data_IF_755539684683
#
_entry.id   IF_755539684683
#
_cell.length_a   1.000
_cell.length_b   1.000
_cell.length_c   1.000
_cell.angle_alpha   90.00
_cell.angle_beta   90.00
_cell.angle_gamma   90.00
#
_symmetry.space_group_name_H-M   'P 1'
#
loop_
_entity.id
_entity.type
_entity.pdbx_description
1 polymer ?
#
# COMPACT_ATOMS: atom_id res chain seq x y z
N UNK A 1 -37.12 -92.05 8.29
CA UNK A 1 -36.15 -91.00 8.49
C UNK A 1 -35.80 -90.24 7.89
N UNK A 2 -35.98 -88.97 8.12
CA UNK A 2 -35.68 -87.35 7.54
C UNK A 2 -34.49 -87.34 7.80
N UNK A 3 -33.18 -87.58 7.06
CA UNK A 3 -31.97 -86.67 7.07
C UNK A 3 -31.84 -85.36 6.78
N UNK A 4 -31.05 -84.22 6.97
CA UNK A 4 -31.44 -82.91 6.69
C UNK A 4 -31.15 -82.24 5.46
N UNK A 5 -31.41 -81.17 4.69
CA UNK A 5 -31.03 -80.12 4.19
C UNK A 5 -30.45 -79.23 4.54
N UNK A 6 -29.53 -79.89 5.25
CA UNK A 6 -28.58 -78.96 6.00
C UNK A 6 -27.31 -78.42 5.83
N UNK A 7 -26.46 -79.35 4.44
CA UNK A 7 -25.29 -78.79 3.98
C UNK A 7 -25.80 -78.10 2.33
N UNK A 8 -26.41 -77.50 2.20
CA UNK A 8 -26.79 -76.56 0.93
C UNK A 8 -26.83 -75.15 1.31
N UNK A 9 -27.85 -75.07 2.63
CA UNK A 9 -27.71 -73.55 3.18
C UNK A 9 -26.30 -73.18 3.80
N UNK A 10 -25.43 -73.98 4.14
CA UNK A 10 -24.26 -73.45 4.83
C UNK A 10 -22.83 -73.03 3.17
N UNK A 11 -23.25 -73.63 2.61
CA UNK A 11 -22.41 -73.37 1.06
C UNK A 11 -23.20 -72.29 0.49
N UNK A 12 -23.94 -71.94 0.68
CA UNK A 12 -25.00 -70.74 -0.54
C UNK A 12 -24.57 -69.60 0.55
N UNK A 13 -24.48 -69.71 2.14
CA UNK A 13 -23.84 -68.86 2.90
C UNK A 13 -22.52 -68.40 2.73
N UNK A 14 -21.44 -69.24 2.52
CA UNK A 14 -20.30 -68.87 1.91
C UNK A 14 -20.18 -68.34 0.38
N UNK A 15 -20.74 -68.93 0.15
CA UNK A 15 -20.54 -69.00 -1.67
C UNK A 15 -21.30 -67.05 -1.70
N UNK A 16 -22.42 -66.43 -0.79
CA UNK A 16 -22.75 -65.27 -0.80
C UNK A 16 -21.68 -64.15 0.19
N UNK A 17 -21.21 -64.78 1.25
CA UNK A 17 -20.46 -63.90 1.99
C UNK A 17 -18.89 -63.49 0.90
N UNK A 18 -18.18 -64.81 0.40
CA UNK A 18 -17.26 -64.72 -0.60
C UNK A 18 -17.56 -63.60 -1.71
N UNK A 19 -19.12 -63.39 -2.30
CA UNK A 19 -19.10 -62.37 -3.32
C UNK A 19 -19.71 -60.87 -2.52
N UNK A 20 -19.91 -60.95 -1.33
CA UNK A 20 -20.14 -59.93 -0.80
C UNK A 20 -18.55 -59.27 -0.52
N UNK A 21 -17.86 -60.06 -0.17
CA UNK A 21 -16.51 -59.51 -0.03
C UNK A 21 -15.60 -59.26 -1.74
N UNK A 22 -16.14 -60.06 -2.45
CA UNK A 22 -15.57 -59.37 -3.74
C UNK A 22 -15.71 -58.29 -4.27
N UNK A 23 -17.55 -57.79 -3.96
CA UNK A 23 -18.14 -56.41 -3.87
C UNK A 23 -17.93 -55.16 -3.41
N UNK A 24 -17.07 -55.96 -2.06
CA UNK A 24 -16.57 -54.38 -1.11
C UNK A 24 -15.88 -53.67 -1.83
N UNK A 25 -15.62 -52.30 -1.81
CA UNK A 25 -14.84 -51.03 -2.16
C UNK A 25 -13.74 -50.97 -1.73
N UNK A 26 -12.29 -51.62 -2.63
CA UNK A 26 -11.09 -51.28 -2.29
C UNK A 26 -10.89 -50.21 -1.38
N UNK A 27 -10.25 -50.00 -0.45
CA UNK A 27 -9.38 -48.48 0.25
C UNK A 27 -8.97 -47.86 -0.99
N UNK A 28 -9.40 -47.00 -1.35
CA UNK A 28 -8.93 -45.90 -2.06
C UNK A 28 -7.90 -45.18 -1.31
N UNK A 29 -6.26 -45.17 -1.59
CA UNK A 29 -5.21 -44.50 -0.79
C UNK A 29 -5.71 -43.08 -2.33
N UNK A 30 -5.83 -41.78 -1.27
CA UNK A 30 -5.76 -40.77 -1.75
C UNK A 30 -5.14 -39.49 -1.21
N UNK A 31 -4.70 -38.83 -1.49
CA UNK A 31 -3.66 -37.07 -0.73
C UNK A 31 -4.97 -35.95 -1.52
N UNK A 32 -5.39 -35.19 -0.27
CA UNK A 32 -5.55 -33.78 -0.69
C UNK A 32 -4.93 -32.71 -0.16
N UNK A 33 -4.55 -31.96 -1.26
CA UNK A 33 -3.75 -30.90 -0.89
C UNK A 33 -4.37 -29.30 -1.00
N UNK A 34 -4.50 -28.22 -0.22
CA UNK A 34 -5.26 -27.64 -0.19
C UNK A 34 -4.45 -26.28 0.20
N UNK A 35 -4.97 -24.86 -0.53
CA UNK A 35 -4.21 -23.63 -0.02
C UNK A 35 -5.23 -23.02 -0.38
N UNK A 36 -5.36 -21.43 0.77
CA UNK A 36 -5.87 -20.16 -0.08
C UNK A 36 -6.17 -19.95 -1.30
N UNK A 37 -6.99 -19.40 -1.99
CA UNK A 37 -6.99 -18.87 -3.27
C UNK A 37 -6.07 -17.16 -3.83
N UNK A 38 -5.77 -16.95 -2.43
CA UNK A 38 -5.41 -15.40 -3.12
C UNK A 38 -4.57 -14.96 -1.04
N UNK A 39 -3.37 -14.53 -1.63
CA UNK A 39 -2.81 -13.76 -0.66
C UNK A 39 -2.67 -12.48 -0.53
N UNK A 40 -2.79 -11.67 -0.10
CA UNK A 40 -2.15 -10.16 -0.60
C UNK A 40 -0.87 -9.79 0.68
N UNK A 41 -0.36 -9.34 -0.42
CA UNK A 41 0.43 -8.71 1.13
C UNK A 41 1.01 -7.04 0.61
N UNK A 42 2.01 -6.47 1.84
CA UNK A 42 2.87 -5.04 1.11
C UNK A 42 4.27 -5.70 0.72
N UNK A 43 4.62 -4.67 -0.16
CA UNK A 43 6.29 -4.58 -0.34
C UNK A 43 6.89 -4.36 1.11
N UNK A 44 7.69 -5.42 1.06
CA UNK A 44 8.49 -5.72 2.68
C UNK A 44 8.08 -6.66 3.35
N UNK A 45 6.58 -7.24 3.39
CA UNK A 45 6.10 -7.64 4.36
C UNK A 45 6.95 -9.45 4.27
N UNK A 46 7.20 -10.13 5.34
CA UNK A 46 7.05 -11.38 5.17
C UNK A 46 5.57 -12.41 4.91
N UNK A 47 5.53 -13.33 4.08
CA UNK A 47 4.04 -13.81 3.79
C UNK A 47 4.67 -15.32 4.06
N UNK A 48 3.14 -15.71 4.27
CA UNK A 48 3.02 -17.37 4.50
C UNK A 48 2.22 -17.83 3.36
N UNK A 49 2.40 -18.33 2.82
CA UNK A 49 2.23 -19.15 1.88
C UNK A 49 1.50 -20.82 2.01
N UNK A 50 0.66 -20.67 2.42
CA UNK A 50 0.04 -21.76 3.51
C UNK A 50 -0.28 -22.71 2.64
N UNK A 51 0.04 -24.05 2.99
CA UNK A 51 -0.49 -25.54 2.38
C UNK A 51 -0.34 -26.55 3.39
N UNK A 52 -1.66 -27.11 3.24
CA UNK A 52 -2.24 -28.18 3.57
C UNK A 52 -2.42 -29.29 3.20
N UNK A 53 -1.77 -30.60 3.80
CA UNK A 53 -2.42 -31.42 3.12
C UNK A 53 -3.25 -32.76 4.15
N UNK A 54 -3.93 -33.53 3.40
CA UNK A 54 -5.22 -34.72 3.59
C UNK A 54 -4.34 -36.27 3.48
N UNK A 55 -3.62 -37.03 4.09
CA UNK A 55 -3.28 -38.14 3.17
C UNK A 55 -3.85 -39.71 3.99
N UNK A 56 -4.58 -40.36 3.42
CA UNK A 56 -5.24 -41.70 3.88
C UNK A 56 -3.82 -42.42 4.59
N UNK A 57 -2.58 -42.46 3.96
CA UNK A 57 -1.54 -43.24 4.54
C UNK A 57 -0.51 -41.51 5.43
N UNK A 58 -0.06 -42.56 6.56
CA UNK A 58 0.76 -41.91 7.08
C UNK A 58 2.27 -40.82 6.62
N UNK A 59 2.27 -39.86 6.36
CA UNK A 59 3.59 -39.60 6.06
C UNK A 59 5.24 -40.00 6.28
N UNK A 60 5.86 -40.42 4.83
CA UNK A 60 6.87 -41.05 4.93
C UNK A 60 8.48 -40.61 4.69
N UNK A 61 8.96 -41.39 4.81
CA UNK A 61 10.03 -40.91 4.44
C UNK A 61 10.31 -40.42 2.90
N UNK A 62 9.72 -40.81 1.92
CA UNK A 62 9.69 -40.86 0.42
C UNK A 62 8.65 -39.80 0.29
N UNK A 63 8.12 -38.71 1.00
CA UNK A 63 7.10 -37.69 0.62
C UNK A 63 7.95 -37.01 0.87
N UNK A 64 7.43 -36.02 -0.94
CA UNK A 64 7.86 -34.76 -1.68
C UNK A 64 6.74 -33.71 -1.42
N UNK A 65 7.59 -33.07 -1.46
CA UNK A 65 6.86 -31.42 -1.44
C UNK A 65 7.36 -30.81 -2.82
N UNK A 66 6.80 -30.47 -3.68
CA UNK A 66 7.53 -29.07 -4.47
C UNK A 66 6.46 -27.76 -4.97
N UNK A 67 7.02 -26.69 -4.55
CA UNK A 67 6.81 -25.72 -5.04
C UNK A 67 7.14 -25.32 -6.33
N UNK A 68 6.38 -24.63 -6.99
CA UNK A 68 6.61 -24.25 -8.48
C UNK A 68 5.75 -22.74 -8.07
N UNK A 69 6.51 -21.48 -8.84
CA UNK A 69 5.92 -20.64 -9.33
C UNK A 69 6.18 -20.20 -10.81
N UNK A 70 4.45 -19.42 -11.04
CA UNK A 70 4.55 -18.99 -12.02
C UNK A 70 4.00 -17.51 -12.42
N UNK A 71 4.99 -16.48 -13.06
CA UNK A 71 4.63 -15.32 -13.51
C UNK A 71 3.28 -14.98 -13.70
N UNK A 72 2.93 -13.71 -13.28
CA UNK A 72 1.86 -13.10 -13.52
C UNK A 72 1.78 -12.71 -14.96
N UNK A 73 3.08 -12.33 -15.49
CA UNK A 73 2.91 -12.09 -17.08
C UNK A 73 2.64 -13.30 -17.60
N UNK A 74 2.41 -14.88 -17.78
CA UNK A 74 2.42 -15.80 -17.87
C UNK A 74 4.02 -17.06 -17.72
N UNK A 75 3.75 -17.70 -18.78
CA UNK A 75 5.11 -18.90 -18.86
C UNK A 75 4.65 -20.24 -18.37
N UNK A 76 5.59 -21.17 -18.40
CA UNK A 76 5.78 -22.02 -17.81
C UNK A 76 6.32 -21.93 -16.13
N UNK A 77 5.86 -22.72 -15.41
CA UNK A 77 5.91 -23.03 -14.07
C UNK A 77 7.38 -23.15 -13.65
N UNK A 78 7.83 -22.40 -13.10
CA UNK A 78 9.68 -23.09 -12.54
C UNK A 78 9.41 -23.45 -11.18
N UNK A 79 10.10 -24.82 -10.92
CA UNK A 79 10.23 -24.85 -10.10
C UNK A 79 11.35 -24.30 -8.87
N UNK A 80 11.31 -24.34 -7.69
CA UNK A 80 11.90 -23.35 -6.95
C UNK A 80 12.62 -24.04 -5.09
N UNK A 81 11.60 -24.84 -4.77
CA UNK A 81 12.26 -25.76 -3.43
C UNK A 81 11.26 -26.63 -3.50
N UNK A 82 12.29 -28.02 -3.43
CA UNK A 82 11.83 -29.15 -3.25
C UNK A 82 12.45 -29.59 -1.48
N UNK A 83 11.02 -30.61 -1.08
CA UNK A 83 11.02 -31.20 0.38
C UNK A 83 11.48 -32.69 -0.12
N UNK A 84 12.36 -33.38 0.52
CA UNK A 84 12.59 -35.06 0.50
C UNK A 84 13.09 -35.03 1.88
N UNK A 85 12.97 -35.23 2.81
CA UNK A 85 12.84 -35.40 4.43
C UNK A 85 13.61 -34.25 4.92
N UNK A 86 13.99 -33.31 4.35
CA UNK A 86 14.38 -32.09 4.63
C UNK A 86 14.25 -31.25 3.69
N UNK A 87 14.26 -29.73 3.37
CA UNK A 87 13.58 -28.84 2.66
C UNK A 87 15.00 -28.61 1.96
N UNK A 88 15.11 -28.23 0.67
CA UNK A 88 16.06 -27.63 -0.08
C UNK A 88 15.65 -26.15 -0.96
N UNK A 89 15.67 -24.90 -0.20
CA UNK A 89 15.19 -23.82 -0.30
C UNK A 89 16.36 -23.09 -1.88
N UNK A 90 15.64 -22.16 -2.50
CA UNK A 90 16.79 -21.78 -3.62
C UNK A 90 17.43 -20.78 -2.77
N UNK A 91 18.90 -20.75 -3.00
CA UNK A 91 19.89 -19.59 -2.76
C UNK A 91 20.28 -18.73 -3.60
N UNK A 92 20.19 -18.91 -5.22
CA UNK A 92 20.03 -17.95 -6.34
C UNK A 92 18.88 -17.59 -6.96
N UNK A 93 18.59 -16.77 -7.85
CA UNK A 93 17.27 -16.07 -8.57
C UNK A 93 16.62 -15.07 -7.45
N UNK A 94 15.38 -15.46 -8.03
CA UNK A 94 14.46 -14.08 -7.35
C UNK A 94 14.13 -14.41 -6.47
N UNK A 95 14.03 -15.55 -5.64
CA UNK A 95 13.78 -16.39 -4.38
C UNK A 95 15.29 -16.49 -3.50
N UNK A 96 16.04 -16.08 -4.03
CA UNK A 96 17.65 -16.89 -3.64
C UNK A 96 17.57 -15.97 -2.16
N UNK A 97 17.42 -17.40 -0.79
CA UNK A 97 17.71 -16.07 0.56
C UNK A 97 16.23 -16.45 1.01
N UNK A 98 15.15 -15.96 0.14
CA UNK A 98 13.86 -15.18 0.93
C UNK A 98 13.30 -16.45 1.31
N UNK A 99 13.10 -17.45 0.90
CA UNK A 99 12.10 -18.81 1.31
C UNK A 99 12.66 -19.36 2.33
N UNK A 100 12.01 -19.61 3.20
CA UNK A 100 12.06 -20.59 4.21
C UNK A 100 10.88 -21.74 4.50
N UNK A 101 11.18 -22.80 5.19
CA UNK A 101 9.77 -24.18 5.24
C UNK A 101 9.86 -23.72 6.41
N UNK A 102 8.52 -23.06 6.50
CA UNK A 102 7.51 -23.49 7.36
C UNK A 102 6.67 -24.95 7.70
N UNK A 103 6.37 -25.48 6.97
CA UNK A 103 5.81 -27.04 6.83
C UNK A 103 6.04 -27.85 8.06
N UNK A 104 5.11 -28.88 8.88
CA UNK A 104 5.64 -29.80 9.47
C UNK A 104 4.54 -30.81 8.96
N UNK A 105 5.25 -31.50 7.99
CA UNK A 105 4.85 -33.10 6.91
C UNK A 105 3.99 -34.05 8.26
N UNK A 106 4.73 -34.60 9.35
CA UNK A 106 3.94 -34.95 10.43
C UNK A 106 2.57 -34.63 10.57
N UNK A 107 2.04 -33.35 10.66
CA UNK A 107 0.81 -32.85 10.58
C UNK A 107 -0.06 -32.33 9.20
N UNK A 108 -0.14 -32.93 8.46
CA UNK A 108 -0.01 -32.36 7.21
C UNK A 108 0.47 -30.83 6.93
N UNK A 109 1.26 -30.48 7.10
CA UNK A 109 1.40 -29.15 6.79
C UNK A 109 2.94 -28.74 5.78
N UNK A 110 2.80 -28.16 4.76
CA UNK A 110 3.65 -28.28 3.23
C UNK A 110 4.13 -26.69 3.55
N UNK A 111 3.51 -25.51 4.06
CA UNK A 111 3.65 -24.59 4.44
C UNK A 111 4.59 -23.73 4.26
N UNK A 112 5.57 -22.38 3.35
CA UNK A 112 6.84 -21.82 3.45
C UNK A 112 6.53 -20.68 3.74
N UNK A 113 7.56 -19.54 3.79
CA UNK A 113 7.53 -18.23 3.80
C UNK A 113 7.94 -17.26 2.49
N UNK A 114 7.75 -16.34 2.30
CA UNK A 114 8.70 -15.36 1.13
C UNK A 114 9.13 -14.14 2.50
N UNK A 115 10.26 -13.82 2.71
CA UNK A 115 10.46 -12.70 3.27
C UNK A 115 10.58 -11.69 2.83
N UNK A 116 10.62 -10.78 2.44
CA UNK A 116 10.97 -9.74 1.97
C UNK A 116 10.03 -9.26 0.32
N UNK A 117 8.79 -10.09 0.44
CA UNK A 117 7.84 -9.84 -0.81
C UNK A 117 8.27 -8.22 -1.52
N UNK A 118 8.34 -8.43 -2.71
CA UNK A 118 8.40 -7.29 -3.66
C UNK A 118 7.22 -7.36 -4.79
N UNK A 119 6.95 -6.39 -5.65
CA UNK A 119 6.13 -6.06 -6.33
C UNK A 119 6.51 -7.56 -7.94
N UNK A 120 7.58 -7.72 -7.94
CA UNK A 120 7.97 -8.91 -9.00
C UNK A 120 7.63 -10.31 -8.44
N UNK A 121 7.25 -10.35 -7.41
CA UNK A 121 6.75 -12.16 -6.45
C UNK A 121 5.60 -12.21 -6.70
N UNK A 122 4.35 -10.92 -7.48
CA UNK A 122 3.19 -11.13 -7.94
C UNK A 122 2.83 -12.40 -8.82
N UNK A 123 2.49 -13.57 -8.73
CA UNK A 123 2.44 -14.97 -9.74
C UNK A 123 0.99 -16.01 -8.77
N UNK A 124 1.11 -17.10 -9.25
CA UNK A 124 0.61 -18.03 -8.95
C UNK A 124 1.99 -18.92 -8.27
N UNK A 125 1.70 -19.57 -7.04
CA UNK A 125 2.38 -20.39 -6.42
C UNK A 125 1.95 -21.66 -6.33
N UNK A 126 1.92 -22.64 -6.76
CA UNK A 126 1.48 -23.84 -6.86
C UNK A 126 2.91 -24.78 -5.48
N UNK A 127 1.72 -25.68 -4.64
CA UNK A 127 2.27 -26.47 -3.64
C UNK A 127 1.56 -27.88 -4.68
N UNK A 128 2.85 -28.87 -4.50
CA UNK A 128 2.49 -30.43 -4.90
C UNK A 128 2.54 -30.99 -3.67
N UNK A 129 1.96 -32.29 -3.49
CA UNK A 129 2.48 -33.02 -2.50
C UNK A 129 2.16 -34.54 -2.82
N UNK A 130 3.09 -35.47 -2.69
CA UNK A 130 3.34 -36.45 -3.01
C UNK A 130 3.32 -37.36 -1.67
N UNK A 131 2.81 -38.38 -1.20
CA UNK A 131 3.15 -39.36 -0.36
C UNK A 131 2.29 -40.68 -0.26
N UNK A 132 3.62 -41.52 -0.97
CA UNK A 132 3.53 -42.86 -1.65
C UNK A 132 3.03 -43.49 -0.36
N UNK A 133 1.94 -44.81 -0.47
CA UNK A 133 1.62 -44.94 -1.84
C UNK A 133 0.30 -44.11 -2.32
N UNK A 134 0.24 -43.00 -1.45
CA UNK A 134 -0.90 -42.38 -1.26
C UNK A 134 -0.47 -40.77 -2.67
N UNK A 135 -0.68 -41.36 -4.11
CA UNK A 135 -0.30 -40.73 -4.88
C UNK A 135 -1.20 -39.88 -6.40
N UNK A 136 -2.51 -40.09 -5.73
CA UNK A 136 -3.65 -39.98 -6.48
C UNK A 136 -4.71 -39.38 -6.08
N UNK A 137 -5.42 -38.38 -6.47
CA UNK A 137 -6.32 -37.50 -5.66
C UNK A 137 -6.08 -35.97 -6.48
N UNK A 138 -6.31 -35.33 -5.78
CA UNK A 138 -5.63 -33.30 -5.55
C UNK A 138 -4.40 -33.83 -5.04
N UNK A 139 -3.55 -33.90 -5.32
CA UNK A 139 -1.98 -34.01 -5.37
C UNK A 139 -1.40 -32.17 -5.43
N UNK A 140 -2.23 -31.14 -5.62
CA UNK A 140 -1.76 -30.11 -6.14
C UNK A 140 -3.00 -29.53 -5.79
N UNK A 141 -2.57 -27.77 -5.54
CA UNK A 141 -2.86 -27.18 -4.96
C UNK A 141 -2.37 -25.55 -5.42
N UNK A 142 -3.33 -24.32 -5.68
CA UNK A 142 -2.62 -23.33 -5.72
C UNK A 142 -2.98 -21.85 -5.43
N UNK A 143 -2.42 -20.92 -5.14
CA UNK A 143 -2.66 -19.72 -4.69
C UNK A 143 -2.13 -18.38 -5.10
N UNK A 144 -3.00 -18.04 -5.57
CA UNK A 144 -2.15 -16.32 -6.07
C UNK A 144 -1.50 -15.13 -4.97
N UNK A 145 -0.26 -14.99 -5.13
CA UNK A 145 0.05 -13.95 -4.44
C UNK A 145 0.13 -12.54 -4.96
N UNK A 146 -0.46 -11.49 -4.48
CA UNK A 146 -0.84 -10.32 -4.87
C UNK A 146 -0.25 -8.83 -3.77
N UNK A 147 1.17 -8.64 -4.21
CA UNK A 147 2.01 -8.04 -3.33
C UNK A 147 1.26 -6.48 -3.85
N UNK A 148 1.03 -5.63 -2.98
CA UNK A 148 1.00 -4.15 -3.14
C UNK A 148 1.75 -3.29 -2.72
N UNK A 149 2.37 -1.85 -2.97
CA UNK A 149 3.26 -1.03 -2.98
C UNK A 149 2.85 -0.51 -1.23
N UNK A 150 3.77 -0.55 -0.38
CA UNK A 150 3.44 0.01 1.07
C UNK A 150 2.89 1.49 0.90
N UNK A 151 1.80 1.27 1.24
CA UNK A 151 0.91 3.17 1.32
C UNK A 151 1.18 3.47 2.44
N UNK A 152 2.09 4.59 2.91
CA UNK A 152 2.34 4.90 4.53
C UNK A 152 0.35 5.30 5.12
N UNK A 153 0.21 4.35 5.88
CA UNK A 153 -1.24 4.79 6.70
C UNK A 153 -0.60 5.38 7.30
N UNK A 154 -0.87 7.13 7.47
CA UNK A 154 -0.96 8.27 7.99
C UNK A 154 -2.49 8.52 8.45
N UNK A 155 -1.91 7.23 10.18
CA UNK A 155 -2.85 7.56 11.20
C UNK A 155 -3.23 8.38 11.97
N UNK A 156 -4.23 9.72 11.49
CA UNK A 156 -4.45 11.02 12.21
C UNK A 156 -5.37 10.04 13.25
N UNK A 157 -4.76 10.56 14.86
CA UNK A 157 -5.20 10.24 16.12
C UNK A 157 -6.98 11.55 15.94
N UNK A 158 -8.07 10.74 16.15
CA UNK A 158 -9.32 11.64 16.02
C UNK A 158 -9.07 12.81 17.49
N UNK A 159 -7.99 12.97 18.44
CA UNK A 159 -7.73 13.45 19.43
C UNK A 159 -6.84 14.65 18.60
N UNK A 160 -5.44 14.60 17.80
CA UNK A 160 -4.61 15.13 17.16
C UNK A 160 -5.81 16.45 15.61
N UNK A 161 -6.62 15.38 15.35
CA UNK A 161 -7.93 15.62 14.54
C UNK A 161 -8.86 17.06 15.02
N UNK A 162 -9.22 16.91 16.17
CA UNK A 162 -9.81 17.70 16.74
C UNK A 162 -9.52 19.20 17.79
N UNK A 163 -7.73 18.59 17.90
CA UNK A 163 -6.90 19.47 18.61
C UNK A 163 -6.78 20.53 17.49
N UNK A 164 -5.96 20.37 16.18
CA UNK A 164 -5.93 20.62 15.11
C UNK A 164 -7.70 21.48 14.63
N UNK A 165 -8.68 21.17 14.56
CA UNK A 165 -9.69 21.94 14.52
C UNK A 165 -10.04 22.84 15.70
N UNK A 166 -9.77 22.94 16.64
CA UNK A 166 -9.79 23.62 17.92
C UNK A 166 -8.66 24.51 17.99
N UNK A 167 -7.24 24.29 18.20
CA UNK A 167 -6.38 25.13 18.50
C UNK A 167 -6.31 26.55 16.96
N UNK A 168 -6.36 26.14 15.84
CA UNK A 168 -6.75 26.70 14.71
C UNK A 168 -7.28 27.84 14.76
N UNK A 169 -8.62 27.92 14.85
CA UNK A 169 -9.64 28.71 14.77
C UNK A 169 -9.73 29.24 15.98
N UNK A 170 -8.61 29.11 17.21
CA UNK A 170 -8.56 29.70 18.26
C UNK A 170 -7.42 30.77 18.09
N UNK A 171 -6.18 30.24 17.74
CA UNK A 171 -4.78 30.93 17.23
C UNK A 171 -5.53 31.71 16.48
N UNK A 172 -6.39 31.94 15.36
CA UNK A 172 -7.07 32.82 14.34
C UNK A 172 -7.42 34.27 15.07
N UNK A 173 -8.43 33.86 16.02
CA UNK A 173 -8.77 34.71 16.50
C UNK A 173 -7.67 35.40 17.73
N UNK A 174 -7.06 35.23 18.42
CA UNK A 174 -6.14 35.72 19.40
C UNK A 174 -5.68 36.53 18.79
N UNK A 175 -4.71 36.27 17.40
CA UNK A 175 -4.29 37.13 16.58
C UNK A 175 -4.77 38.17 15.99
N UNK A 176 -6.22 37.74 15.60
CA UNK A 176 -6.90 39.12 15.07
C UNK A 176 -6.96 40.07 16.56
N UNK A 177 -6.80 39.44 17.04
CA UNK A 177 -6.88 40.20 18.54
C UNK A 177 -6.18 41.03 19.22
N UNK A 178 -5.30 40.65 18.79
CA UNK A 178 -4.09 41.39 19.53
C UNK A 178 -3.43 42.33 18.18
N UNK A 179 -3.69 41.98 16.32
CA UNK A 179 -3.99 42.66 15.64
C UNK A 179 -4.69 44.48 15.92
N UNK A 180 -6.25 43.82 16.79
CA UNK A 180 -6.71 45.35 16.78
C UNK A 180 -6.34 46.53 17.98
N UNK A 181 -5.65 45.47 19.08
CA UNK A 181 -5.10 45.70 20.45
C UNK A 181 -3.66 46.54 19.84
N UNK A 182 -3.17 46.25 18.74
CA UNK A 182 -1.76 47.25 18.39
C UNK A 182 -1.92 47.70 17.12
N UNK A 183 -3.05 47.97 16.70
CA UNK A 183 -2.97 49.16 15.77
C UNK A 183 -5.25 49.54 15.86
N UNK A 184 -4.99 50.28 16.91
CA UNK A 184 -6.21 51.02 17.57
C UNK A 184 -6.70 52.23 16.06
N UNK A 185 -8.16 51.30 15.85
CA UNK A 185 -8.85 52.67 14.59
C UNK A 185 -9.14 53.76 15.06
N UNK A 186 -8.63 54.47 14.37
CA UNK A 186 -8.92 55.76 14.35
C UNK A 186 -9.49 56.36 13.98
N UNK A 187 -10.37 56.41 15.56
CA UNK A 187 -11.97 57.23 14.90
C UNK A 187 -11.74 58.63 13.93
N UNK A 188 -12.38 58.00 13.00
CA UNK A 188 -12.75 59.68 11.68
C UNK A 188 -13.50 60.07 12.23
N UNK A 189 -13.54 61.45 12.86
CA UNK A 189 -14.49 61.89 13.67
C UNK A 189 -14.89 62.68 11.99
N UNK A 190 -16.26 62.22 11.94
CA UNK A 190 -17.10 63.28 10.97
C UNK A 190 -17.94 64.61 11.28
N UNK A 191 -16.63 65.63 11.42
CA UNK A 191 -17.12 67.18 11.72
C UNK A 191 -17.73 67.11 10.51
N UNK A 192 -19.67 67.05 10.68
CA UNK A 192 -19.84 67.65 9.06
C UNK A 192 -19.82 69.65 9.48
N UNK A 193 -19.10 69.87 8.72
CA UNK A 193 -19.06 71.51 8.16
C UNK A 193 -20.01 72.23 7.18
N UNK A 194 -21.13 73.05 7.83
CA UNK A 194 -22.22 73.16 7.27
C UNK A 194 -21.55 74.60 6.91
N UNK A 195 -21.80 74.71 5.57
CA UNK A 195 -20.99 75.97 5.35
C UNK A 195 -22.25 76.92 4.19
N UNK A 196 -23.04 77.69 4.80
CA UNK A 196 -23.88 78.61 3.59
C UNK A 196 -23.41 80.20 3.45
N UNK A 197 -23.39 80.51 2.60
CA UNK A 197 -22.58 81.55 1.80
C UNK A 197 -23.11 83.05 2.08
N UNK A 198 -21.89 83.89 1.54
CA UNK A 198 -21.96 85.18 1.82
C UNK A 198 -21.38 85.98 2.76
N UNK A 199 -20.47 86.86 2.43
CA UNK A 199 -20.34 88.27 2.61
C UNK A 199 -18.72 88.66 2.11
N UNK A 200 -18.95 89.52 1.41
CA UNK A 200 -18.14 90.15 0.19
C UNK A 200 -17.64 91.08 1.25
N UNK A 201 -15.99 91.70 0.95
CA UNK A 201 -15.58 92.86 1.17
C UNK A 201 -13.96 92.81 0.51
N UNK A 202 -13.80 93.60 0.28
CA UNK A 202 -12.83 94.41 -0.87
C UNK A 202 -11.31 94.37 0.06
N UNK A 203 -10.42 94.27 -0.72
CA UNK A 203 -8.89 95.13 0.31
C UNK A 203 -7.75 94.07 0.69
N UNK A 204 -6.55 94.12 -0.08
CA UNK A 204 -5.30 94.16 0.11
C UNK A 204 -4.49 92.79 0.20
N UNK A 205 -3.66 92.56 0.91
CA UNK A 205 -2.20 92.97 0.41
C UNK A 205 -1.08 91.78 -0.01
N UNK A 206 0.19 92.32 -0.60
CA UNK A 206 1.03 90.82 -1.21
C UNK A 206 1.44 90.40 0.31
N UNK A 207 1.60 89.28 0.01
CA UNK A 207 3.29 88.06 0.47
C UNK A 207 3.64 86.68 0.66
N UNK A 208 4.43 86.37 -0.21
CA UNK A 208 4.70 84.32 0.17
C UNK A 208 6.14 84.90 -0.31
N UNK A 209 6.43 83.64 0.22
CA UNK A 209 6.19 82.30 1.01
C UNK A 209 7.42 82.14 2.36
N UNK A 210 7.26 82.42 3.75
CA UNK A 210 8.19 81.51 4.19
C UNK A 210 7.84 80.20 4.81
N UNK A 211 8.58 79.13 4.35
CA UNK A 211 8.88 77.79 4.48
C UNK A 211 8.88 77.52 6.04
N UNK A 212 8.16 77.17 6.77
CA UNK A 212 8.63 76.07 7.87
C UNK A 212 8.28 74.71 8.03
N UNK A 213 9.15 74.35 7.96
CA UNK A 213 9.24 72.53 8.29
C UNK A 213 8.73 71.74 9.82
N UNK A 214 7.42 71.68 9.59
CA UNK A 214 6.73 70.83 10.89
C UNK A 214 7.20 69.39 10.69
N UNK A 215 8.08 69.64 11.79
CA UNK A 215 8.80 68.22 12.58
C UNK A 215 7.32 67.32 12.96
N UNK A 216 7.46 66.57 12.88
CA UNK A 216 6.25 65.29 12.99
C UNK A 216 6.64 64.17 13.46
N UNK A 217 6.20 63.68 14.80
CA UNK A 217 7.06 62.79 15.23
C UNK A 217 6.62 61.25 14.54
N UNK A 218 7.43 60.23 14.15
CA UNK A 218 7.65 59.21 14.29
C UNK A 218 6.74 57.63 14.85
N UNK A 219 6.11 57.33 14.30
CA UNK A 219 5.11 56.52 15.03
C UNK A 219 5.72 55.03 14.46
N UNK A 220 5.95 54.18 15.60
CA UNK A 220 6.60 52.63 15.58
C UNK A 220 5.48 51.23 15.27
N UNK A 221 5.35 51.58 13.67
CA UNK A 221 4.24 50.86 13.14
C UNK A 221 4.85 50.17 11.76
N UNK A 222 5.90 50.88 11.13
CA UNK A 222 6.36 50.59 9.85
C UNK A 222 7.35 49.56 10.47
N UNK A 223 7.36 48.14 11.01
CA UNK A 223 8.23 47.02 11.08
C UNK A 223 7.21 45.98 11.02
N UNK A 224 7.00 45.49 10.42
CA UNK A 224 6.31 43.88 9.99
C UNK A 224 4.75 44.35 9.19
N UNK A 225 4.61 44.75 8.22
CA UNK A 225 3.94 43.68 7.17
C UNK A 225 5.05 43.53 5.88
N UNK A 226 5.31 42.69 5.80
CA UNK A 226 5.39 41.67 4.54
C UNK A 226 4.23 41.14 4.54
N UNK A 227 3.47 41.77 3.74
CA UNK A 227 2.26 40.49 3.36
C UNK A 227 2.65 40.54 1.56
N UNK A 228 2.69 39.72 0.74
CA UNK A 228 2.43 39.06 -0.57
C UNK A 228 2.01 40.81 -0.88
N UNK A 229 2.92 40.59 -2.62
CA UNK A 229 2.86 41.52 -3.13
C UNK A 229 4.07 41.84 -4.13
N UNK A 230 4.90 41.39 -4.51
CA UNK A 230 6.14 41.43 -6.06
C UNK A 230 6.16 40.42 -6.56
N UNK A 231 5.31 39.71 -7.27
CA UNK A 231 5.74 38.87 -8.83
C UNK A 231 5.63 40.23 -9.62
N UNK A 232 6.35 41.18 -9.09
CA UNK A 232 6.77 42.22 -10.29
C UNK A 232 7.89 42.50 -10.52
N UNK A 233 9.29 42.12 -10.44
CA UNK A 233 10.45 42.69 -11.03
C UNK A 233 11.42 41.13 -11.67
N UNK A 234 10.36 40.44 -12.16
CA UNK A 234 10.74 39.27 -13.33
C UNK A 234 10.64 39.35 -14.70
N UNK A 235 10.10 40.70 -15.39
CA UNK A 235 9.72 40.42 -16.46
C UNK A 235 10.73 41.26 -17.37
N UNK A 236 12.00 41.39 -17.15
CA UNK A 236 12.62 42.19 -18.09
C UNK A 236 14.30 41.40 -18.78
N UNK A 237 14.75 40.40 -18.66
CA UNK A 237 15.38 39.25 -18.76
C UNK A 237 15.42 38.38 -19.62
N UNK A 238 13.78 38.44 -20.55
CA UNK A 238 13.77 37.25 -21.71
C UNK A 238 12.74 37.29 -22.35
N UNK A 239 13.04 38.49 -22.84
CA UNK A 239 12.48 38.75 -24.84
C UNK A 239 14.05 39.50 -25.29
N UNK A 240 14.25 38.56 -25.90
CA UNK A 240 15.10 39.19 -26.80
C UNK A 240 15.73 38.23 -27.61
N UNK A 241 14.99 37.88 -28.64
CA UNK A 241 15.88 36.73 -29.77
C UNK A 241 17.01 37.12 -30.67
N UNK A 242 17.99 36.50 -31.01
CA UNK A 242 18.38 36.41 -32.18
C UNK A 242 18.01 35.93 -33.43
N UNK A 243 17.79 36.74 -34.50
CA UNK A 243 17.54 36.66 -35.95
C UNK A 243 18.98 35.72 -36.05
N UNK A 244 18.63 34.92 -37.45
CA UNK A 244 19.38 34.62 -37.97
C UNK A 244 20.38 35.03 -39.40
N UNK A 245 21.83 34.94 -39.48
CA UNK A 245 22.16 35.08 -40.59
C UNK A 245 23.80 35.02 -40.11
N UNK A 246 24.71 33.90 -40.92
CA UNK A 246 24.50 33.70 -42.47
C UNK A 246 26.16 33.63 -42.86
N UNK A 247 26.16 32.97 -43.18
CA UNK A 247 27.89 33.11 -44.40
C UNK A 247 29.28 33.12 -43.40
N UNK A 248 30.03 31.80 -43.63
CA UNK A 248 31.54 31.40 -44.47
C UNK A 248 32.74 31.91 -44.15
N UNK A 249 33.33 31.13 -43.78
CA UNK A 249 35.03 30.79 -44.23
C UNK A 249 36.11 31.67 -43.84
N UNK A 250 37.14 30.46 -43.19
CA UNK A 250 38.07 30.30 -43.66
C UNK A 250 39.36 31.00 -42.73
N UNK A 251 40.44 30.15 -42.43
CA UNK A 251 42.16 30.81 -42.27
C UNK A 251 42.69 30.98 -40.85
N UNK A 252 43.39 30.93 -40.33
CA UNK A 252 44.64 30.23 -40.31
C UNK A 252 44.45 28.81 -38.71
#
# INVERSE_FOLDING_TARGET
MRRPLRRTSALNVVLLLYWLCCLAPSPVSSIIVTTPPEVHASKGDTVTLSCSFTSTSRPTSRMTVDWSYRPQSGGPPMMFLHFSSRAYPPTEGQFGGRIRWQGTPARGDASISLINATLNDNGTFTCTVRNPPDVHGSTTSHTVLTVTPRVPSIRFSDVAVLLFFILLPSAVITLILIGRMMCPKKERNQSKAHRSPIEVTEGDEYGIPGYTHKEDRAKCCDLYVMDSDEEYYLKDFKKRPPEAEGYADSHC
#
